data_IF_887919648662
#
_entry.id   IF_887919648662
#
_cell.length_a   1.000
_cell.length_b   1.000
_cell.length_c   1.000
_cell.angle_alpha   90.00
_cell.angle_beta   90.00
_cell.angle_gamma   90.00
#
_symmetry.space_group_name_H-M   'P 1'
#
loop_
_entity.id
_entity.type
_entity.pdbx_description
1 polymer ?
#
# COMPACT_ATOMS: atom_id res chain seq x y z
N UNK A 1 -20.08 35.71 5.86
CA UNK A 1 -20.47 34.15 5.74
C UNK A 1 -19.16 33.31 5.38
N UNK A 2 -18.42 32.23 6.83
CA UNK A 2 -17.50 31.88 6.45
C UNK A 2 -17.12 30.67 4.86
N UNK A 3 -16.14 30.68 4.44
CA UNK A 3 -15.91 29.79 3.54
C UNK A 3 -16.02 28.44 4.01
N UNK A 4 -16.13 26.92 4.11
CA UNK A 4 -16.09 25.89 4.61
C UNK A 4 -15.08 25.16 3.44
N UNK A 5 -13.98 25.44 4.07
CA UNK A 5 -12.63 24.47 3.10
C UNK A 5 -13.31 22.91 2.58
N UNK A 6 -12.93 22.75 1.53
CA UNK A 6 -13.04 21.33 0.83
C UNK A 6 -12.96 20.31 1.86
N UNK A 7 -13.88 19.37 1.80
CA UNK A 7 -13.91 18.05 1.76
C UNK A 7 -13.49 17.44 0.68
N UNK A 8 -11.90 16.70 1.00
CA UNK A 8 -11.55 15.68 -0.68
C UNK A 8 -11.95 14.58 0.48
N UNK A 9 -12.75 13.68 -0.29
CA UNK A 9 -13.06 12.44 0.03
C UNK A 9 -11.30 11.76 -0.84
N UNK A 10 -10.39 11.86 -0.61
CA UNK A 10 -9.09 11.56 -1.22
C UNK A 10 -8.07 10.54 -0.65
N UNK A 11 -8.37 10.75 0.72
CA UNK A 11 -7.72 9.59 1.63
C UNK A 11 -8.55 8.11 1.45
N UNK A 12 -8.01 7.56 0.73
CA UNK A 12 -7.93 5.79 0.56
C UNK A 12 -7.30 5.94 1.90
N UNK A 13 -8.04 5.17 3.11
CA UNK A 13 -7.70 4.99 3.91
C UNK A 13 -7.14 3.21 3.58
N UNK A 14 -5.71 3.35 2.96
CA UNK A 14 -5.33 1.82 3.58
C UNK A 14 -5.40 1.17 4.79
N UNK A 15 -6.62 0.76 4.92
CA UNK A 15 -6.58 0.35 6.67
C UNK A 15 -5.71 -0.84 6.94
N UNK A 16 -5.38 -1.12 8.33
CA UNK A 16 -4.11 -1.72 8.77
C UNK A 16 -4.18 -3.24 7.84
N UNK A 17 -5.00 -3.60 7.02
CA UNK A 17 -4.71 -4.90 5.63
C UNK A 17 -4.62 -4.05 4.85
N UNK A 18 -3.39 -3.62 3.83
CA UNK A 18 -2.68 -3.03 2.61
C UNK A 18 -2.56 -4.52 1.82
N UNK A 19 -2.36 -4.18 0.83
CA UNK A 19 -1.64 -4.70 -0.34
C UNK A 19 -0.09 -4.56 -0.19
N UNK A 20 0.93 -5.19 -0.36
CA UNK A 20 2.26 -4.78 -0.75
C UNK A 20 2.18 -4.99 -1.52
N UNK A 21 3.34 -3.96 -2.56
CA UNK A 21 2.92 -3.69 -4.06
C UNK A 21 4.72 -3.72 -3.89
N UNK A 22 4.94 -4.07 -5.31
CA UNK A 22 6.36 -4.39 -5.48
C UNK A 22 6.98 -3.02 -6.58
N UNK A 23 7.79 -2.18 -5.88
CA UNK A 23 8.25 -1.00 -6.29
C UNK A 23 9.28 -1.15 -7.68
N UNK A 24 9.48 -2.47 -8.28
CA UNK A 24 10.41 -2.74 -9.38
C UNK A 24 8.99 -2.79 -10.51
N UNK A 25 8.40 -3.90 -10.15
CA UNK A 25 7.40 -4.46 -11.09
C UNK A 25 6.11 -4.00 -11.21
N UNK A 26 5.69 -3.65 -10.23
CA UNK A 26 4.44 -3.07 -9.97
C UNK A 26 3.54 -4.43 -9.39
N UNK A 27 3.73 -5.59 -8.69
CA UNK A 27 2.98 -7.05 -8.69
C UNK A 27 2.59 -6.03 -7.69
N UNK A 28 0.95 -6.50 -7.08
CA UNK A 28 0.85 -6.32 -5.86
C UNK A 28 0.15 -7.57 -5.05
N UNK A 29 0.39 -8.12 -4.08
CA UNK A 29 0.29 -8.91 -3.42
C UNK A 29 -0.98 -8.73 -1.65
N UNK A 30 -1.75 -9.91 -1.30
CA UNK A 30 -2.13 -9.76 -0.34
C UNK A 30 -0.94 -9.75 0.60
N UNK A 31 -0.90 -8.69 1.72
CA UNK A 31 0.05 -8.50 2.76
C UNK A 31 -0.77 -9.32 4.07
N UNK A 32 0.05 -9.87 4.27
CA UNK A 32 -0.07 -11.52 5.75
C UNK A 32 0.22 -10.50 6.67
N UNK A 33 -0.73 -10.56 7.79
CA UNK A 33 -0.76 -10.28 8.88
C UNK A 33 0.20 -11.32 9.84
N UNK A 34 1.18 -9.83 10.57
CA UNK A 34 2.52 -10.58 11.31
C UNK A 34 3.71 -10.55 10.51
N UNK A 35 4.03 -10.48 9.04
CA UNK A 35 4.90 -10.22 8.29
C UNK A 35 4.76 -8.86 7.40
N UNK A 36 5.74 -8.12 7.91
CA UNK A 36 5.84 -6.89 6.63
C UNK A 36 6.19 -7.01 5.33
N UNK A 37 5.75 -6.26 4.62
CA UNK A 37 5.54 -6.24 2.98
C UNK A 37 7.35 -6.60 2.41
N UNK A 38 8.08 -5.96 3.60
CA UNK A 38 9.28 -5.66 3.28
C UNK A 38 10.11 -7.07 3.26
N UNK A 39 9.73 -8.08 4.13
CA UNK A 39 10.27 -9.52 4.54
C UNK A 39 9.63 -10.54 3.30
N UNK A 40 8.45 -10.12 2.57
CA UNK A 40 7.73 -10.46 1.27
C UNK A 40 9.05 -10.38 -0.03
N UNK A 41 9.09 -11.54 -0.76
CA UNK A 41 10.32 -11.23 -1.97
C UNK A 41 9.14 -11.01 -3.25
N UNK A 42 9.14 -10.22 -3.88
CA UNK A 42 8.26 -10.42 -5.22
C UNK A 42 8.30 -11.84 -5.84
N UNK A 43 7.25 -12.53 -6.29
CA UNK A 43 7.76 -13.45 -7.09
C UNK A 43 7.76 -13.24 -8.44
N UNK A 44 7.47 -11.81 -8.95
CA UNK A 44 7.74 -11.42 -10.60
C UNK A 44 9.39 -11.11 -10.67
N UNK A 45 9.99 -10.49 -9.77
CA UNK A 45 11.49 -9.80 -10.17
C UNK A 45 12.46 -10.24 -8.79
N UNK A 46 11.76 -10.83 -7.58
CA UNK A 46 12.98 -11.18 -6.98
C UNK A 46 13.11 -9.56 -5.66
N UNK A 47 12.58 -8.67 -6.22
CA UNK A 47 12.54 -7.65 -5.52
C UNK A 47 11.62 -7.67 -4.08
N UNK A 48 12.31 -6.83 -2.73
CA UNK A 48 11.69 -6.69 -1.49
C UNK A 48 10.58 -5.72 -1.79
N UNK A 49 9.22 -6.28 -1.72
CA UNK A 49 7.80 -5.52 -1.73
C UNK A 49 7.58 -4.56 -0.63
N UNK A 50 6.97 -3.61 -0.55
CA UNK A 50 6.77 -2.20 -0.05
C UNK A 50 5.26 -2.09 0.19
N UNK A 51 4.86 -1.27 1.29
CA UNK A 51 3.47 -0.70 2.04
C UNK A 51 3.37 0.37 0.81
N UNK A 52 2.74 0.71 -0.38
CA UNK A 52 2.77 1.75 -0.90
C UNK A 52 1.76 3.10 0.13
#
# INVERSE_FOLDING_TARGET
MAGGRGRMPGGRGLGPGGECRCPNCGTTIPHKRGVPCSEEICPNCGARMIRP
#
